data_IF_262869355762
#
_entry.id   IF_262869355762
#
_cell.length_a   1.000
_cell.length_b   1.000
_cell.length_c   1.000
_cell.angle_alpha   90.00
_cell.angle_beta   90.00
_cell.angle_gamma   90.00
#
_symmetry.space_group_name_H-M   'P 1'
#
loop_
_entity.id
_entity.type
_entity.pdbx_description
1 polymer ?
#
# COMPACT_ATOMS: atom_id res chain seq x y z
N UNK A 1 -12.15 -34.26 -26.68
CA UNK A 1 -11.59 -32.66 -25.93
C UNK A 1 -10.68 -32.88 -26.76
N UNK A 2 -10.62 -32.05 -27.33
CA UNK A 2 -8.99 -31.63 -28.28
C UNK A 2 -8.75 -30.39 -27.76
N UNK A 3 -7.57 -30.29 -27.05
CA UNK A 3 -7.28 -28.75 -27.27
C UNK A 3 -6.98 -28.06 -28.22
N UNK A 4 -7.44 -26.72 -28.54
CA UNK A 4 -7.25 -26.05 -29.21
C UNK A 4 -6.06 -24.65 -28.63
N UNK A 5 -5.43 -24.99 -28.56
CA UNK A 5 -4.32 -24.02 -28.21
C UNK A 5 -3.33 -23.85 -29.70
N UNK A 6 -4.23 -22.61 -30.72
CA UNK A 6 -3.65 -21.88 -31.61
C UNK A 6 -3.60 -20.75 -31.23
N UNK A 7 -2.91 -20.22 -31.76
CA UNK A 7 -2.36 -18.46 -31.65
C UNK A 7 -3.64 -17.84 -31.28
N UNK A 8 -3.68 -16.59 -30.90
CA UNK A 8 -4.89 -15.95 -30.81
C UNK A 8 -5.40 -15.76 -31.97
N UNK A 9 -6.58 -15.34 -33.01
CA UNK A 9 -6.59 -15.03 -33.87
C UNK A 9 -6.41 -13.91 -34.78
N UNK A 10 -5.99 -13.60 -36.05
CA UNK A 10 -4.38 -12.44 -36.41
C UNK A 10 -5.47 -10.77 -35.96
N UNK A 11 -7.26 -10.73 -35.81
CA UNK A 11 -7.89 -9.98 -35.79
C UNK A 11 -7.91 -9.48 -33.99
N UNK A 12 -7.41 -10.10 -33.82
CA UNK A 12 -7.08 -9.39 -31.92
C UNK A 12 -5.43 -9.29 -31.76
N UNK A 13 -4.80 -9.12 -32.36
CA UNK A 13 -3.45 -7.95 -33.17
C UNK A 13 -3.48 -6.87 -33.46
N UNK A 14 -2.69 -5.64 -32.82
CA UNK A 14 -2.18 -4.80 -33.50
C UNK A 14 -1.03 -4.72 -34.29
N UNK A 15 -0.84 -4.35 -35.80
CA UNK A 15 0.17 -4.67 -36.18
C UNK A 15 1.63 -3.68 -35.51
N UNK A 16 1.43 -3.17 -34.39
CA UNK A 16 2.35 -2.53 -33.60
C UNK A 16 3.13 -3.60 -32.94
N UNK A 17 4.13 -4.17 -32.81
CA UNK A 17 4.72 -5.04 -31.93
C UNK A 17 5.42 -4.38 -31.01
N UNK A 18 4.77 -4.02 -29.75
CA UNK A 18 5.49 -3.36 -28.53
C UNK A 18 6.77 -4.15 -27.90
N UNK A 19 7.76 -3.42 -27.15
CA UNK A 19 8.75 -4.03 -26.69
C UNK A 19 8.93 -5.19 -25.77
N UNK A 20 9.72 -6.50 -26.23
CA UNK A 20 9.90 -7.36 -25.67
C UNK A 20 8.87 -8.43 -25.98
N UNK A 21 8.09 -8.50 -27.13
CA UNK A 21 7.19 -9.30 -27.76
C UNK A 21 6.01 -10.05 -27.02
N UNK A 22 5.61 -8.83 -26.06
CA UNK A 22 4.70 -9.29 -25.68
C UNK A 22 3.28 -8.75 -26.70
N UNK A 23 2.43 -9.31 -26.95
CA UNK A 23 1.15 -9.31 -27.74
C UNK A 23 -0.04 -8.60 -26.26
N UNK A 24 -0.59 -7.57 -27.18
CA UNK A 24 -1.10 -6.50 -26.49
C UNK A 24 -2.40 -6.52 -27.26
N UNK A 25 -3.74 -7.04 -26.23
CA UNK A 25 -4.76 -6.94 -26.61
C UNK A 25 -5.63 -6.00 -27.55
N UNK A 26 -6.46 -5.90 -28.17
CA UNK A 26 -7.50 -4.70 -29.10
C UNK A 26 -8.62 -4.98 -27.88
N UNK A 27 -8.81 -4.26 -27.23
CA UNK A 27 -9.90 -3.81 -26.07
C UNK A 27 -11.25 -3.21 -27.14
N UNK A 28 -11.03 -2.88 -28.16
CA UNK A 28 -11.97 -2.78 -29.20
C UNK A 28 -13.06 -3.83 -29.77
N UNK A 29 -12.07 -4.64 -29.70
CA UNK A 29 -13.10 -6.02 -30.23
C UNK A 29 -13.52 -6.73 -29.01
N UNK A 30 -14.86 -6.76 -29.32
CA UNK A 30 -15.94 -7.42 -28.66
C UNK A 30 -15.89 -8.82 -28.13
N UNK A 31 -15.15 -9.35 -29.15
CA UNK A 31 -14.58 -10.90 -29.02
C UNK A 31 -13.53 -10.62 -27.90
N UNK A 32 -12.89 -9.71 -28.00
CA UNK A 32 -11.87 -9.83 -26.49
C UNK A 32 -12.38 -9.78 -25.06
N UNK A 33 -13.15 -8.66 -25.35
CA UNK A 33 -13.85 -8.69 -24.66
C UNK A 33 -14.71 -9.21 -23.74
N UNK A 34 -15.21 -10.05 -24.33
CA UNK A 34 -16.48 -11.24 -24.08
C UNK A 34 -15.73 -12.65 -23.29
N UNK A 35 -14.35 -12.86 -23.83
CA UNK A 35 -13.35 -13.60 -23.66
C UNK A 35 -13.21 -13.72 -22.26
N UNK A 36 -12.57 -12.22 -21.92
CA UNK A 36 -12.12 -11.80 -20.55
C UNK A 36 -13.14 -11.59 -20.05
N UNK A 37 -14.62 -11.31 -19.83
CA UNK A 37 -15.92 -11.81 -19.15
C UNK A 37 -15.77 -13.00 -18.96
N UNK A 38 -15.98 -13.85 -19.60
CA UNK A 38 -15.77 -15.63 -19.17
C UNK A 38 -14.75 -15.88 -18.04
N UNK A 39 -13.48 -15.14 -18.12
CA UNK A 39 -11.84 -15.17 -17.17
C UNK A 39 -12.71 -14.96 -15.79
N UNK A 40 -13.18 -13.57 -16.22
CA UNK A 40 -13.78 -13.04 -14.67
C UNK A 40 -14.47 -13.69 -14.16
N UNK A 41 -15.91 -14.55 -14.53
CA UNK A 41 -16.46 -15.31 -14.53
C UNK A 41 -16.18 -16.64 -14.13
N UNK A 42 -15.50 -16.97 -14.49
CA UNK A 42 -14.66 -18.14 -14.01
C UNK A 42 -13.92 -18.28 -12.63
N UNK A 43 -13.41 -17.15 -12.70
CA UNK A 43 -12.54 -17.25 -11.17
C UNK A 43 -13.42 -16.18 -10.27
N UNK A 44 -13.99 -15.63 -9.71
CA UNK A 44 -15.69 -15.72 -9.26
C UNK A 44 -16.14 -16.64 -8.88
N UNK A 45 -16.58 -17.70 -9.82
CA UNK A 45 -17.42 -18.73 -9.79
C UNK A 45 -16.30 -20.25 -8.83
N UNK A 46 -14.99 -19.95 -9.05
CA UNK A 46 -13.88 -20.66 -8.15
C UNK A 46 -13.86 -20.04 -7.01
N UNK A 47 -14.27 -18.60 -6.50
CA UNK A 47 -14.73 -18.41 -4.90
C UNK A 47 -13.77 -17.38 -4.74
N UNK A 48 -12.55 -16.92 -5.60
CA UNK A 48 -11.70 -15.20 -5.61
C UNK A 48 -13.01 -14.38 -4.92
N UNK A 49 -12.63 -13.48 -3.89
CA UNK A 49 -13.03 -12.83 -3.35
C UNK A 49 -12.77 -11.28 -3.81
N UNK A 50 -11.99 -10.92 -4.88
CA UNK A 50 -11.55 -9.84 -5.14
C UNK A 50 -10.28 -9.96 -7.09
N UNK A 51 -10.36 -9.39 -7.45
CA UNK A 51 -9.77 -8.57 -9.00
C UNK A 51 -8.95 -7.80 -9.05
N UNK A 52 -7.61 -7.80 -8.72
CA UNK A 52 -6.75 -6.72 -9.34
C UNK A 52 -6.02 -6.60 -10.53
N UNK A 53 -7.19 -5.50 -11.02
CA UNK A 53 -6.41 -5.32 -12.68
C UNK A 53 -5.59 -4.23 -13.13
N UNK A 54 -4.31 -4.93 -12.97
CA UNK A 54 -2.87 -4.10 -12.97
C UNK A 54 -2.53 -3.41 -14.53
N UNK A 55 -1.78 -2.96 -14.48
CA UNK A 55 -1.47 -2.31 -16.27
C UNK A 55 -2.45 -1.68 -16.99
N UNK A 56 -3.85 -1.28 -16.49
CA UNK A 56 -4.52 -0.74 -17.22
C UNK A 56 -4.31 0.67 -18.02
N UNK A 57 -3.16 1.69 -17.63
CA UNK A 57 -2.80 2.52 -18.12
C UNK A 57 -1.90 2.23 -19.66
N UNK A 58 -1.84 1.18 -19.72
CA UNK A 58 -1.49 0.26 -21.01
C UNK A 58 -3.02 -0.35 -21.65
N UNK A 59 -3.31 0.12 -21.53
CA UNK A 59 -4.76 -0.37 -22.13
C UNK A 59 -5.09 -0.03 -23.62
N UNK A 60 -5.08 -1.10 -24.79
CA UNK A 60 -4.73 -0.06 -26.23
C UNK A 60 -6.76 -0.70 -26.35
N UNK A 61 -7.23 0.94 -26.55
CA UNK A 61 -8.44 1.24 -27.14
C UNK A 61 -8.73 1.83 -28.61
N UNK A 62 -9.31 1.89 -29.57
CA UNK A 62 -9.58 2.70 -30.45
C UNK A 62 -10.30 4.12 -29.94
N UNK A 63 -10.88 4.16 -29.25
CA UNK A 63 -11.56 5.19 -28.39
C UNK A 63 -11.44 5.36 -27.02
N UNK A 64 -10.62 6.19 -26.27
CA UNK A 64 -10.41 6.02 -24.83
C UNK A 64 -11.72 6.64 -24.08
N UNK A 65 -12.80 7.00 -24.44
CA UNK A 65 -13.87 6.82 -24.18
C UNK A 65 -14.80 5.62 -23.63
N UNK A 66 -14.39 4.60 -24.53
CA UNK A 66 -15.09 2.83 -24.13
C UNK A 66 -14.07 2.65 -22.70
N UNK A 67 -13.03 2.91 -22.14
CA UNK A 67 -12.11 2.35 -20.99
C UNK A 67 -13.32 2.46 -19.81
N UNK A 68 -14.24 3.57 -19.40
CA UNK A 68 -14.95 3.99 -18.46
C UNK A 68 -16.31 2.79 -18.66
N UNK A 69 -16.66 2.28 -19.97
CA UNK A 69 -17.25 1.35 -20.11
C UNK A 69 -17.56 0.39 -20.03
N UNK A 70 -16.16 -0.36 -20.30
CA UNK A 70 -15.50 -1.39 -20.20
C UNK A 70 -15.58 -1.51 -18.64
N UNK A 71 -15.16 -0.80 -17.74
CA UNK A 71 -14.74 -0.48 -15.94
C UNK A 71 -16.58 -0.96 -15.65
N UNK A 72 -17.24 -0.30 -16.13
CA UNK A 72 -18.90 -0.52 -15.86
C UNK A 72 -19.13 -2.03 -16.53
N UNK A 73 -19.21 -2.17 -17.43
CA UNK A 73 -19.25 -3.65 -17.70
C UNK A 73 -18.78 -4.63 -16.47
N UNK A 74 -17.28 -4.81 -16.10
CA UNK A 74 -16.67 -5.50 -15.62
C UNK A 74 -17.20 -5.47 -13.92
N UNK A 75 -17.90 -4.63 -13.61
CA UNK A 75 -18.51 -3.43 -12.38
C UNK A 75 -19.38 -4.58 -12.15
N UNK A 76 -20.58 -4.39 -13.19
CA UNK A 76 -21.41 -4.88 -13.53
C UNK A 76 -21.75 -6.63 -13.92
N UNK A 77 -20.54 -7.16 -14.20
CA UNK A 77 -20.78 -8.56 -13.87
C UNK A 77 -20.37 -9.24 -12.82
N UNK A 78 -19.10 -8.53 -12.06
CA UNK A 78 -19.17 -9.31 -10.96
C UNK A 78 -20.21 -8.99 -9.70
N UNK A 79 -21.12 -8.29 -9.72
CA UNK A 79 -22.05 -7.70 -9.07
C UNK A 79 -23.19 -8.79 -9.29
N UNK A 80 -23.45 -8.84 -10.55
CA UNK A 80 -24.66 -9.84 -11.01
C UNK A 80 -23.61 -11.46 -10.55
N UNK A 81 -22.53 -11.61 -10.73
CA UNK A 81 -22.09 -13.11 -10.12
C UNK A 81 -22.27 -13.38 -8.32
N UNK A 82 -21.57 -12.19 -8.21
CA UNK A 82 -22.11 -12.17 -6.32
C UNK A 82 -23.46 -11.57 -5.94
N UNK A 83 -24.48 -11.76 -6.61
CA UNK A 83 -25.62 -11.05 -6.16
C UNK A 83 -25.92 -11.87 -4.93
N UNK A 84 -26.32 -11.23 -3.80
CA UNK A 84 -26.94 -11.72 -2.64
C UNK A 84 -25.34 -12.40 -1.37
N UNK A 85 -24.41 -12.12 -2.39
CA UNK A 85 -23.24 -12.29 -1.20
C UNK A 85 -22.82 -11.19 -0.63
N UNK A 86 -22.38 -11.64 0.36
CA UNK A 86 -21.86 -10.46 1.41
C UNK A 86 -20.32 -11.04 2.08
N UNK A 87 -19.40 -10.36 1.74
CA UNK A 87 -19.02 -9.36 0.84
C UNK A 87 -19.28 -9.75 -0.84
N UNK A 88 -19.61 -8.60 -1.58
CA UNK A 88 -19.04 -8.67 -2.81
C UNK A 88 -18.09 -8.93 -3.65
N UNK A 89 -17.66 -9.58 -4.85
CA UNK A 89 -16.39 -9.31 -5.49
C UNK A 89 -15.91 -8.12 -5.48
N UNK A 90 -14.53 -7.70 -4.36
CA UNK A 90 -13.56 -6.66 -4.74
C UNK A 90 -13.46 -6.26 -6.30
N UNK A 91 -13.20 -4.82 -7.05
CA UNK A 91 -12.52 -4.72 -8.13
C UNK A 91 -11.30 -3.81 -7.32
N UNK A 92 -10.21 -3.98 -8.01
CA UNK A 92 -9.38 -3.37 -7.57
C UNK A 92 -8.68 -2.66 -8.90
N UNK A 93 -7.84 -1.19 -9.21
CA UNK A 93 -7.05 -0.78 -10.24
C UNK A 93 -6.30 -0.16 -9.04
N UNK A 94 -4.66 0.17 -10.04
CA UNK A 94 -3.57 1.23 -9.51
C UNK A 94 -4.08 2.26 -9.50
N UNK A 95 -3.61 3.49 -8.77
CA UNK A 95 -3.51 5.10 -9.04
C UNK A 95 -2.75 5.35 -10.14
N UNK A 96 -1.94 4.78 -10.66
CA UNK A 96 -1.02 5.42 -12.03
C UNK A 96 -2.24 5.03 -12.90
N UNK A 97 -2.86 4.27 -13.23
CA UNK A 97 -4.13 4.06 -13.90
C UNK A 97 -4.95 5.14 -14.32
N UNK A 98 -5.89 5.82 -12.94
CA UNK A 98 -6.43 6.72 -12.29
C UNK A 98 -6.42 8.03 -12.98
N UNK A 99 -4.42 8.12 -12.54
CA UNK A 99 -3.61 9.83 -13.42
C UNK A 99 -3.86 9.40 -14.33
N UNK A 100 -3.74 8.63 -15.16
CA UNK A 100 -3.58 8.66 -16.87
C UNK A 100 -4.92 8.86 -17.06
N UNK A 101 -6.11 8.23 -16.59
CA UNK A 101 -7.18 8.68 -16.95
C UNK A 101 -7.67 10.04 -17.22
N UNK A 102 -7.35 10.76 -15.71
CA UNK A 102 -7.69 12.14 -15.42
C UNK A 102 -6.53 12.99 -16.45
N UNK A 103 -5.09 12.63 -16.11
CA UNK A 103 -4.25 14.05 -16.63
C UNK A 103 -4.09 14.11 -18.18
N UNK A 104 -4.04 12.50 -18.93
CA UNK A 104 -3.48 12.32 -19.79
C UNK A 104 -4.87 11.98 -20.96
N UNK A 105 -6.01 11.64 -20.70
CA UNK A 105 -7.58 11.99 -20.97
C UNK A 105 -8.12 13.09 -21.03
N UNK A 106 -7.71 13.59 -19.80
CA UNK A 106 -9.15 14.79 -19.14
C UNK A 106 -10.24 14.03 -18.83
N UNK A 107 -10.57 12.74 -18.34
CA UNK A 107 -11.68 12.43 -18.20
C UNK A 107 -11.94 13.13 -16.36
N UNK A 108 -13.26 13.57 -16.34
CA UNK A 108 -13.62 13.39 -14.82
C UNK A 108 -13.43 12.16 -14.03
N UNK A 109 -13.59 12.13 -13.23
CA UNK A 109 -12.57 11.51 -11.72
C UNK A 109 -13.88 10.40 -11.42
N UNK A 110 -15.11 10.79 -12.00
CA UNK A 110 -16.06 9.43 -11.53
C UNK A 110 -16.42 8.65 -12.36
N UNK A 111 -15.63 8.33 -13.52
CA UNK A 111 -14.78 7.35 -14.12
C UNK A 111 -14.69 6.19 -13.33
N UNK A 112 -13.97 6.23 -11.74
CA UNK A 112 -13.70 5.64 -10.73
C UNK A 112 -14.66 5.42 -9.75
N UNK A 113 -15.76 5.34 -10.28
CA UNK A 113 -17.21 5.05 -9.22
C UNK A 113 -17.23 3.61 -9.49
N UNK A 114 -16.69 2.88 -10.46
CA UNK A 114 -17.14 1.25 -10.68
C UNK A 114 -16.08 0.69 -9.73
N UNK A 115 -14.74 1.42 -9.65
CA UNK A 115 -13.78 0.51 -8.83
C UNK A 115 -14.12 0.35 -7.21
N UNK A 116 -13.94 -0.59 -6.07
CA UNK A 116 -13.64 -0.57 -4.75
C UNK A 116 -12.56 -0.11 -4.38
N UNK A 117 -11.52 -0.25 -4.60
CA UNK A 117 -10.06 -0.14 -4.37
C UNK A 117 -8.99 0.25 -4.90
N UNK A 118 -8.55 1.60 -4.65
CA UNK A 118 -7.48 2.40 -5.69
C UNK A 118 -6.08 2.03 -4.79
N UNK A 119 -5.45 1.64 -5.62
CA UNK A 119 -3.61 1.13 -5.35
C UNK A 119 -2.62 2.24 -4.94
N UNK A 120 -2.37 2.52 -3.96
CA UNK A 120 -1.45 3.59 -4.06
C UNK A 120 -0.14 3.45 -3.18
N UNK A 121 1.05 3.69 -4.28
CA UNK A 121 2.24 3.74 -3.58
C UNK A 121 2.60 4.79 -2.30
N UNK A 122 3.15 4.39 -1.20
CA UNK A 122 3.94 5.36 -0.45
C UNK A 122 5.25 5.31 -0.38
N UNK A 123 5.42 6.90 -0.85
CA UNK A 123 6.98 6.91 -0.74
C UNK A 123 7.56 7.25 -0.01
N UNK A 124 8.45 6.53 0.78
CA UNK A 124 9.31 7.30 1.82
C UNK A 124 10.16 8.24 1.59
N UNK A 125 10.15 9.59 2.36
CA UNK A 125 11.11 10.62 1.80
C UNK A 125 10.80 11.22 2.76
N UNK A 126 11.04 12.48 2.37
CA UNK A 126 10.73 13.70 3.45
C UNK A 126 9.39 13.68 4.11
N UNK A 127 9.31 13.90 5.14
CA UNK A 127 8.21 14.41 5.62
C UNK A 127 6.95 15.31 4.94
N UNK A 128 7.31 16.25 4.46
CA UNK A 128 6.73 17.04 3.60
C UNK A 128 6.49 16.58 2.37
N UNK A 129 7.22 15.57 1.70
CA UNK A 129 6.77 14.72 0.55
C UNK A 129 5.68 13.64 0.65
N UNK A 130 5.98 13.09 2.37
CA UNK A 130 5.21 12.06 2.44
C UNK A 130 3.51 12.88 3.39
N UNK A 131 3.63 13.91 3.69
CA UNK A 131 2.63 15.16 3.72
C UNK A 131 1.76 15.10 2.72
N UNK A 132 2.26 15.60 1.28
CA UNK A 132 1.40 15.75 0.60
C UNK A 132 0.77 14.73 -0.11
N UNK A 133 1.67 13.71 -0.33
CA UNK A 133 1.24 12.31 -0.76
C UNK A 133 -0.27 12.35 -0.19
N UNK A 134 -0.35 12.23 1.19
CA UNK A 134 -1.18 11.73 2.22
C UNK A 134 -2.38 13.17 2.48
N UNK A 135 -1.70 14.11 2.65
CA UNK A 135 -3.29 15.15 2.23
C UNK A 135 -3.90 15.14 0.78
N UNK A 136 -2.76 14.91 -0.62
CA UNK A 136 -3.39 15.39 -1.60
C UNK A 136 -4.17 14.55 -1.80
N UNK A 137 -3.60 12.75 -1.66
CA UNK A 137 -5.28 11.86 -1.99
C UNK A 137 -6.36 12.14 -1.15
N UNK A 138 -6.18 12.57 0.26
CA UNK A 138 -7.44 13.05 0.87
C UNK A 138 -8.54 14.56 0.18
N UNK A 139 -7.48 15.25 -0.35
CA UNK A 139 -8.15 16.44 -1.11
C UNK A 139 -8.97 15.69 -2.25
N UNK A 140 -8.81 14.40 -2.91
CA UNK A 140 -9.21 14.14 -4.08
C UNK A 140 -10.32 12.93 -3.29
N UNK A 141 -11.06 12.95 -2.20
CA UNK A 141 -11.56 11.77 -1.94
C UNK A 141 -13.15 12.07 -1.52
N UNK A 142 -13.82 12.60 -2.37
CA UNK A 142 -15.61 12.29 -2.20
C UNK A 142 -15.72 11.18 -1.35
N UNK A 143 -17.18 11.41 -0.89
CA UNK A 143 -18.13 10.21 -1.03
C UNK A 143 -18.75 9.74 -2.20
N UNK A 144 -18.37 8.38 -2.32
CA UNK A 144 -18.63 7.85 -3.19
C UNK A 144 -17.53 6.50 -3.98
N UNK A 145 -16.38 7.24 -3.81
CA UNK A 145 -15.30 6.85 -4.66
C UNK A 145 -14.20 5.40 -4.28
N UNK A 146 -13.44 4.68 -4.77
CA UNK A 146 -12.96 3.75 -4.49
C UNK A 146 -12.10 3.92 -3.42
N UNK A 147 -12.53 2.93 -2.10
CA UNK A 147 -11.50 3.13 -0.81
C UNK A 147 -9.52 3.00 -1.41
N UNK A 148 -8.92 4.30 -0.41
CA UNK A 148 -7.67 3.95 -1.20
C UNK A 148 -6.88 2.56 -0.29
N UNK A 149 -5.90 1.93 -0.79
CA UNK A 149 -5.01 0.81 -0.44
C UNK A 149 -3.75 1.32 -0.67
N UNK A 150 -3.50 1.56 0.32
CA UNK A 150 -1.67 1.98 0.71
C UNK A 150 -0.93 0.95 0.23
N UNK A 151 0.65 0.99 -0.16
CA UNK A 151 1.43 -0.24 0.07
C UNK A 151 2.82 0.67 0.56
N UNK A 152 3.68 -0.09 0.72
CA UNK A 152 5.12 0.01 0.60
C UNK A 152 6.35 0.15 -0.41
N UNK A 153 5.34 -1.16 -0.97
CA UNK A 153 6.05 -1.91 -2.08
C UNK A 153 5.13 -2.48 -2.91
N UNK A 154 5.74 -3.25 -3.93
CA UNK A 154 5.09 -4.45 -4.62
C UNK A 154 6.14 -5.02 -5.40
N UNK A 155 5.48 -6.14 -6.62
CA UNK A 155 6.00 -7.03 -7.00
C UNK A 155 6.43 -6.32 -8.11
N UNK A 156 6.57 -4.93 -8.48
CA UNK A 156 6.73 -4.16 -9.93
C UNK A 156 8.17 -3.33 -8.99
N UNK A 157 8.57 -3.16 -7.65
CA UNK A 157 9.08 -2.12 -6.89
C UNK A 157 10.41 -2.90 -6.29
N UNK A 158 11.75 -2.49 -6.13
CA UNK A 158 12.56 -2.70 -5.26
C UNK A 158 11.94 -2.85 -3.67
N UNK A 159 12.34 -4.10 -3.04
CA UNK A 159 12.06 -4.02 -1.60
C UNK A 159 11.87 -2.59 -0.73
N UNK A 160 10.98 -2.04 -0.13
CA UNK A 160 11.29 -0.83 1.01
C UNK A 160 12.40 -1.51 1.71
N UNK A 161 13.01 -2.62 2.87
CA UNK A 161 14.02 -2.53 3.31
C UNK A 161 15.31 -2.35 2.64
N UNK A 162 15.15 -2.32 0.84
CA UNK A 162 16.60 -1.59 -0.15
C UNK A 162 16.76 -0.34 -0.31
N UNK A 163 15.14 0.29 -0.35
CA UNK A 163 14.76 1.89 -0.67
C UNK A 163 15.13 2.83 0.50
N UNK A 164 14.85 2.58 1.83
CA UNK A 164 15.49 3.14 2.46
C UNK A 164 16.52 2.72 4.02
N UNK A 165 16.59 3.44 4.66
CA UNK A 165 17.48 3.31 5.78
C UNK A 165 17.27 2.22 6.79
N UNK A 166 17.80 1.05 7.19
CA UNK A 166 17.17 0.27 8.30
C UNK A 166 16.18 0.66 9.44
N UNK A 167 16.80 1.97 9.78
CA UNK A 167 16.33 2.44 11.15
C UNK A 167 14.46 3.03 10.99
N UNK A 168 14.05 3.35 9.47
CA UNK A 168 13.23 4.45 8.86
C UNK A 168 12.36 3.27 8.83
N UNK A 169 12.82 1.78 9.15
CA UNK A 169 11.50 1.22 8.07
C UNK A 169 10.26 1.01 9.36
N UNK A 170 10.53 0.64 10.17
CA UNK A 170 9.78 0.32 11.00
C UNK A 170 8.37 1.56 11.66
N UNK A 171 9.54 2.72 11.85
CA UNK A 171 8.36 4.16 11.17
C UNK A 171 7.13 4.48 9.93
N UNK A 172 8.24 3.98 9.10
CA UNK A 172 6.76 3.41 7.43
C UNK A 172 6.20 2.37 8.17
N UNK A 173 5.88 1.36 8.70
CA UNK A 173 5.37 0.61 9.00
C UNK A 173 3.94 1.04 9.88
N UNK A 174 4.51 1.90 10.84
CA UNK A 174 3.63 2.24 11.74
C UNK A 174 2.92 3.39 10.95
N UNK A 175 3.32 4.53 9.84
CA UNK A 175 2.32 5.16 8.95
C UNK A 175 1.65 4.70 8.54
N UNK A 176 2.31 3.45 7.22
CA UNK A 176 1.11 2.71 6.33
C UNK A 176 0.30 2.08 7.46
N UNK A 177 0.40 1.47 8.31
CA UNK A 177 -0.59 0.91 9.22
C UNK A 177 -1.43 2.06 9.71
N UNK A 178 -1.51 3.16 10.01
CA UNK A 178 -2.15 4.24 10.55
C UNK A 178 -2.79 4.45 9.60
N UNK A 179 -2.81 5.13 8.45
CA UNK A 179 -3.11 5.42 7.36
C UNK A 179 -4.81 5.02 7.01
N UNK A 180 -5.67 5.81 6.68
CA UNK A 180 -6.90 5.32 6.12
C UNK A 180 -7.46 4.72 4.94
N UNK A 181 -8.33 3.79 5.28
CA UNK A 181 -8.48 3.22 3.88
C UNK A 181 -7.96 1.17 4.14
N UNK A 182 -7.50 0.71 3.05
CA UNK A 182 -6.79 -0.79 3.08
C UNK A 182 -5.49 -0.52 3.04
N UNK A 183 -5.03 -1.68 3.69
CA UNK A 183 -3.65 -1.09 3.31
C UNK A 183 -2.76 -2.93 2.99
N UNK A 184 -2.24 -2.87 2.22
CA UNK A 184 -1.20 -4.02 1.41
C UNK A 184 0.28 -4.07 1.60
N UNK A 185 0.39 -5.04 2.47
CA UNK A 185 1.51 -5.50 2.93
C UNK A 185 2.29 -6.34 1.72
N UNK A 186 3.77 -6.19 1.55
CA UNK A 186 4.30 -6.94 0.82
C UNK A 186 5.00 -8.17 1.35
N UNK A 187 4.92 -9.51 1.24
CA UNK A 187 5.15 -9.97 1.91
C UNK A 187 6.73 -9.88 1.95
N UNK A 188 7.42 -10.32 3.66
CA UNK A 188 8.63 -10.31 4.02
C UNK A 188 8.94 -8.71 3.99
N UNK A 189 8.02 -7.71 3.74
CA UNK A 189 8.23 -6.06 4.47
C UNK A 189 8.23 -6.32 5.84
N UNK A 190 7.30 -7.78 6.35
CA UNK A 190 6.97 -7.73 8.45
C UNK A 190 8.44 -8.00 8.46
N UNK A 191 9.58 -8.91 8.21
CA UNK A 191 10.53 -9.30 8.68
C UNK A 191 11.91 -8.24 7.88
N UNK A 192 11.62 -6.94 7.44
CA UNK A 192 12.58 -6.02 6.52
C UNK A 192 13.49 -7.01 5.41
N UNK A 193 12.62 -7.74 4.54
CA UNK A 193 13.32 -8.38 3.68
C UNK A 193 13.96 -7.09 2.35
N UNK A 194 15.18 -7.48 2.20
CA UNK A 194 15.45 -6.95 0.83
C UNK A 194 15.67 -7.60 -0.30
N UNK A 195 15.92 -6.97 -1.30
CA UNK A 195 16.37 -7.27 -2.97
C UNK A 195 17.43 -7.98 -2.77
N UNK A 196 17.50 -9.30 -3.20
CA UNK A 196 18.49 -10.52 -3.63
C UNK A 196 19.54 -9.40 -4.64
N UNK A 197 20.81 -9.77 -4.19
CA UNK A 197 22.33 -9.11 -5.16
C UNK A 197 22.91 -9.83 -5.67
N UNK A 198 23.74 -10.16 -6.09
CA UNK A 198 25.24 -10.67 -6.21
C UNK A 198 25.94 -10.37 -5.59
N UNK A 199 26.81 -10.72 -4.53
CA UNK A 199 27.50 -10.55 -3.34
C UNK A 199 29.02 -9.86 -4.03
N UNK A 200 29.38 -10.51 -5.66
CA UNK A 200 30.47 -10.02 -6.31
C UNK A 200 30.17 -8.49 -6.91
N UNK A 201 29.34 -8.57 -7.97
CA UNK A 201 29.29 -7.68 -8.70
C UNK A 201 28.33 -5.92 -8.20
N UNK A 202 27.83 -6.76 -7.14
CA UNK A 202 26.50 -5.71 -6.27
C UNK A 202 25.78 -5.38 -6.57
N UNK A 203 25.26 -5.95 -7.77
CA UNK A 203 23.81 -5.77 -8.40
C UNK A 203 22.67 -6.43 -8.10
N UNK A 204 21.61 -6.14 -7.95
CA UNK A 204 20.56 -6.60 -7.36
C UNK A 204 19.95 -7.30 -8.81
N UNK A 205 19.59 -8.57 -8.49
CA UNK A 205 19.38 -9.56 -9.78
C UNK A 205 17.81 -8.54 -10.12
N UNK A 206 17.93 -9.34 -11.60
CA UNK A 206 16.26 -9.18 -12.25
C UNK A 206 15.36 -10.04 -11.57
N UNK A 207 13.90 -9.51 -10.79
CA UNK A 207 13.16 -10.02 -10.15
C UNK A 207 13.52 -10.00 -8.64
N UNK A 208 15.11 -10.06 -8.24
CA UNK A 208 15.33 -9.66 -6.76
C UNK A 208 14.64 -9.26 -5.76
N UNK A 209 13.52 -8.58 -5.58
CA UNK A 209 12.02 -8.23 -4.96
C UNK A 209 11.42 -9.89 -4.94
N UNK A 210 11.46 -10.78 -5.79
CA UNK A 210 10.55 -11.82 -5.64
C UNK A 210 11.32 -13.06 -5.14
N UNK A 211 12.18 -12.85 -4.59
CA UNK A 211 13.05 -14.23 -4.61
C UNK A 211 11.93 -14.99 -3.17
N UNK A 212 11.91 -16.31 -3.28
CA UNK A 212 11.38 -16.60 -1.82
C UNK A 212 11.49 -16.15 -0.44
N UNK A 213 10.35 -16.67 0.20
CA UNK A 213 10.54 -15.71 1.95
C UNK A 213 11.56 -16.83 2.38
N UNK A 214 12.23 -16.15 3.54
CA UNK A 214 13.45 -15.78 4.40
C UNK A 214 13.27 -17.12 5.68
N UNK A 215 13.29 -18.35 5.83
CA UNK A 215 11.96 -18.31 6.93
C UNK A 215 13.28 -18.98 8.18
N UNK A 216 14.05 -19.51 7.66
CA UNK A 216 15.53 -19.79 8.96
C UNK A 216 16.75 -19.45 8.58
N UNK A 217 17.86 -19.25 9.32
CA UNK A 217 19.26 -19.27 8.97
C UNK A 217 20.00 -20.52 8.56
N UNK A 218 18.98 -21.64 8.55
CA UNK A 218 20.14 -22.72 8.40
C UNK A 218 20.63 -23.46 7.13
N UNK A 219 19.82 -22.92 5.65
CA UNK A 219 20.51 -23.38 4.60
C UNK A 219 20.22 -22.11 3.84
N UNK A 220 21.08 -22.41 2.60
CA UNK A 220 21.18 -21.58 1.52
C UNK A 220 20.56 -21.11 0.57
N UNK A 221 18.79 -21.95 0.69
CA UNK A 221 17.34 -21.34 0.44
C UNK A 221 16.87 -20.65 1.61
N UNK A 222 17.23 -20.19 3.15
CA UNK A 222 16.63 -19.50 3.80
C UNK A 222 16.00 -20.33 4.47
N UNK A 223 15.04 -21.72 4.37
CA UNK A 223 14.27 -22.72 4.83
C UNK A 223 13.15 -22.69 3.92
N UNK A 224 13.10 -21.81 2.67
CA UNK A 224 12.18 -21.92 1.73
C UNK A 224 11.63 -23.21 1.08
N UNK A 225 13.29 -24.33 0.89
CA UNK A 225 13.07 -25.24 0.17
C UNK A 225 14.02 -26.31 1.06
N UNK A 226 14.03 -27.65 0.74
CA UNK A 226 15.29 -28.52 1.11
C UNK A 226 16.70 -27.96 0.79
N UNK A 227 17.46 -28.72 1.20
CA UNK A 227 19.00 -28.79 1.06
C UNK A 227 19.78 -28.90 -0.42
N UNK A 228 18.59 -29.49 -1.16
CA UNK A 228 19.08 -30.13 -2.27
C UNK A 228 18.17 -29.68 -3.43
N UNK A 229 17.47 -28.65 -3.38
CA UNK A 229 16.74 -27.80 -4.31
C UNK A 229 17.43 -26.35 -4.18
N UNK A 230 17.69 -26.30 -5.24
CA UNK A 230 17.92 -24.34 -5.21
C UNK A 230 16.93 -24.13 -5.95
N UNK A 231 15.93 -22.84 -4.81
CA UNK A 231 15.38 -21.75 -5.59
C UNK A 231 15.38 -21.42 -7.00
N UNK A 232 14.41 -20.99 -7.40
CA UNK A 232 13.62 -20.24 -8.57
C UNK A 232 14.77 -18.78 -9.36
N UNK A 233 15.09 -18.01 -7.96
CA UNK A 233 16.31 -17.25 -7.97
C UNK A 233 16.89 -17.68 -6.36
N UNK A 234 18.24 -17.08 -6.32
CA UNK A 234 18.81 -16.74 -5.39
C UNK A 234 18.57 -15.73 -4.53
N UNK A 235 18.47 -16.58 -2.97
CA UNK A 235 17.94 -15.70 -1.96
C UNK A 235 18.78 -14.06 -1.42
N UNK A 236 18.83 -13.35 -0.28
CA UNK A 236 19.15 -12.56 -0.33
C UNK A 236 20.37 -12.97 0.29
N UNK A 237 21.62 -12.41 0.15
CA UNK A 237 22.91 -12.91 1.16
C UNK A 237 22.38 -12.66 2.67
N UNK A 238 22.01 -11.77 2.51
CA UNK A 238 21.88 -11.47 4.37
C UNK A 238 20.77 -12.18 5.10
N UNK A 239 20.22 -13.56 4.31
CA UNK A 239 19.20 -14.66 5.02
C UNK A 239 19.55 -15.02 6.20
N UNK A 240 20.94 -15.24 6.60
CA UNK A 240 21.54 -15.85 8.08
C UNK A 240 20.77 -14.91 9.03
N UNK A 241 20.61 -13.52 8.99
CA UNK A 241 20.01 -12.56 10.13
C UNK A 241 18.29 -12.32 9.47
N UNK A 242 18.22 -12.39 8.52
CA UNK A 242 17.10 -11.58 7.85
C UNK A 242 16.19 -12.40 8.00
N UNK A 243 15.83 -13.41 8.43
CA UNK A 243 14.53 -14.00 8.34
C UNK A 243 13.40 -14.57 9.12
N UNK A 244 12.72 -14.94 9.43
CA UNK A 244 11.38 -15.32 10.16
C UNK A 244 11.98 -15.79 11.68
N UNK A 245 13.03 -16.92 11.90
CA UNK A 245 13.15 -16.67 13.07
C UNK A 245 14.05 -15.84 13.63
N UNK A 246 14.89 -15.07 13.06
CA UNK A 246 15.86 -13.94 13.92
C UNK A 246 15.12 -12.92 14.14
N UNK A 247 13.76 -12.54 13.13
CA UNK A 247 13.02 -11.37 13.16
C UNK A 247 11.99 -11.30 14.34
N UNK A 248 11.78 -12.45 15.15
CA UNK A 248 10.65 -12.40 16.31
C UNK A 248 10.33 -11.22 16.92
N UNK A 249 11.15 -10.17 17.53
CA UNK A 249 10.82 -9.14 18.19
C UNK A 249 10.08 -7.98 16.96
N UNK A 250 10.82 -7.92 15.78
CA UNK A 250 9.70 -7.03 14.63
C UNK A 250 8.61 -7.76 14.56
N UNK A 251 8.70 -8.99 14.43
CA UNK A 251 7.14 -9.80 14.13
C UNK A 251 6.20 -9.30 14.85
N UNK A 252 6.90 -9.43 16.41
CA UNK A 252 5.83 -9.07 17.52
C UNK A 252 5.43 -7.54 17.38
N UNK A 253 6.16 -7.06 17.09
CA UNK A 253 5.95 -5.70 17.10
C UNK A 253 4.91 -5.17 15.64
N UNK A 254 4.87 -5.73 15.04
CA UNK A 254 4.11 -5.23 13.76
C UNK A 254 3.14 -6.42 13.91
N UNK A 255 2.71 -7.13 14.67
CA UNK A 255 1.32 -7.76 15.02
C UNK A 255 0.76 -6.69 15.88
N UNK A 256 1.46 -5.93 17.09
CA UNK A 256 1.18 -4.97 17.67
C UNK A 256 0.50 -3.93 16.78
N UNK A 257 1.20 -3.69 15.76
CA UNK A 257 0.37 -2.71 14.72
C UNK A 257 -0.60 -2.72 14.52
N UNK A 258 -1.11 -3.95 14.08
CA UNK A 258 -2.30 -5.07 13.34
C UNK A 258 -3.41 -4.85 14.15
N UNK A 259 -3.24 -5.53 15.57
CA UNK A 259 -3.80 -5.53 16.17
C UNK A 259 -4.52 -4.08 17.06
N UNK A 260 -3.64 -3.21 17.35
CA UNK A 260 -4.16 -1.69 16.88
C UNK A 260 -4.89 -1.49 15.84
N UNK A 261 -4.67 -1.37 14.75
CA UNK A 261 -5.22 -1.52 13.65
C UNK A 261 -6.71 -2.07 13.74
N UNK A 262 -6.78 -3.18 14.13
CA UNK A 262 -8.17 -4.34 14.22
C UNK A 262 -9.14 -3.92 15.06
N UNK A 263 -8.62 -3.26 15.95
CA UNK A 263 -9.38 -3.37 17.41
C UNK A 263 -9.18 -1.77 18.34
N UNK A 264 -8.65 -1.33 18.23
CA UNK A 264 -8.60 0.27 18.38
C UNK A 264 -8.49 1.49 16.90
N UNK A 265 -8.03 1.17 15.83
CA UNK A 265 -8.07 2.04 15.08
C UNK A 265 -9.35 2.13 13.78
N UNK A 266 -10.12 1.21 13.99
CA UNK A 266 -11.37 0.67 13.53
C UNK A 266 -12.37 1.48 14.11
N UNK A 267 -11.91 2.43 14.90
CA UNK A 267 -13.15 3.52 15.88
C UNK A 267 -12.74 4.86 15.63
N UNK A 268 -11.64 4.68 14.58
CA UNK A 268 -11.39 6.40 14.44
C UNK A 268 -11.67 6.25 13.04
N UNK A 269 -12.30 7.51 12.69
CA UNK A 269 -12.91 7.21 10.90
C UNK A 269 -12.00 8.17 10.36
N UNK A 270 -11.38 7.88 9.11
CA UNK A 270 -10.93 8.45 8.20
C UNK A 270 -11.14 9.83 7.67
N UNK A 271 -12.93 10.15 8.24
CA UNK A 271 -12.99 11.84 7.87
C UNK A 271 -12.65 12.56 8.75
N UNK A 272 -12.09 13.44 8.88
CA UNK A 272 -11.20 14.69 9.68
C UNK A 272 -10.12 14.14 10.07
N UNK A 273 -9.38 13.11 9.04
CA UNK A 273 -7.69 12.69 9.43
C UNK A 273 -7.03 14.31 9.43
N UNK A 274 -5.77 14.79 10.35
CA UNK A 274 -5.08 15.58 9.80
C UNK A 274 -4.06 15.13 9.46
N UNK A 275 -3.24 15.52 8.91
CA UNK A 275 -1.58 15.07 8.46
C UNK A 275 -0.79 16.56 8.92
N UNK A 276 0.13 16.57 9.53
CA UNK A 276 0.69 17.86 9.73
C UNK A 276 2.61 17.18 9.94
N UNK A 277 2.80 18.19 9.18
CA UNK A 277 4.09 18.43 8.77
C UNK A 277 5.29 19.62 9.59
N UNK A 278 5.49 18.78 11.18
CA UNK A 278 5.89 19.86 12.06
C UNK A 278 7.41 20.43 11.74
N UNK A 279 8.06 20.00 10.77
CA UNK A 279 9.44 19.97 10.16
C UNK A 279 9.48 19.07 9.06
N UNK A 280 10.13 19.59 8.20
CA UNK A 280 10.69 18.64 6.85
C UNK A 280 10.47 17.58 7.23
N UNK A 281 10.94 16.79 8.25
CA UNK A 281 11.20 15.17 8.57
C UNK A 281 10.17 14.97 9.71
N UNK A 282 9.82 15.19 10.20
CA UNK A 282 8.40 14.47 11.49
C UNK A 282 7.06 14.96 10.76
N UNK A 283 6.22 13.61 10.48
CA UNK A 283 5.39 13.73 9.56
C UNK A 283 3.81 12.98 11.44
N UNK A 284 3.04 14.42 11.42
CA UNK A 284 2.14 13.61 12.71
C UNK A 284 0.86 13.44 11.67
N UNK A 285 0.02 12.30 12.64
CA UNK A 285 -0.79 11.74 11.60
C UNK A 285 -2.18 11.69 12.62
N UNK A 286 -3.38 13.04 12.84
CA UNK A 286 -4.36 12.67 13.74
C UNK A 286 -5.66 12.03 13.32
N UNK A 287 -6.27 11.32 13.87
CA UNK A 287 -7.59 10.80 13.52
C UNK A 287 -8.32 10.88 14.51
N UNK A 288 -9.64 10.80 14.07
CA UNK A 288 -11.05 11.67 15.19
C UNK A 288 -11.71 10.44 15.40
N UNK A 289 -12.19 9.65 16.82
CA UNK A 289 -12.80 9.00 17.22
C UNK A 289 -14.72 9.12 16.59
N UNK A 290 -15.10 7.93 16.09
CA UNK A 290 -16.41 7.76 15.40
C UNK A 290 -17.90 8.77 15.83
N UNK A 291 -17.32 8.14 17.34
CA UNK A 291 -18.59 8.53 18.68
C UNK A 291 -18.08 9.64 19.36
N UNK A 292 -16.97 10.03 19.83
CA UNK A 292 -16.56 10.66 20.90
C UNK A 292 -15.47 11.56 19.87
N UNK A 293 -16.13 12.95 19.79
CA UNK A 293 -15.74 14.15 18.80
C UNK A 293 -14.48 14.69 19.62
N UNK A 294 -13.62 14.45 20.94
CA UNK A 294 -13.24 14.94 21.90
C UNK A 294 -12.06 14.02 21.66
N UNK A 295 -12.27 12.39 21.66
CA UNK A 295 -10.89 11.70 21.20
C UNK A 295 -10.26 11.66 19.89
N UNK A 296 -8.89 11.42 19.61
CA UNK A 296 -7.70 11.23 18.73
C UNK A 296 -7.02 10.36 18.77
N UNK A 297 -6.64 9.62 17.82
CA UNK A 297 -4.96 8.77 17.79
C UNK A 297 -4.15 9.77 17.07
N UNK A 298 -3.25 10.21 17.50
CA UNK A 298 -2.19 10.59 17.09
C UNK A 298 -1.07 9.21 16.26
N UNK A 299 -0.68 9.32 16.21
CA UNK A 299 0.63 8.79 15.17
C UNK A 299 2.04 10.17 14.97
N UNK A 300 2.83 10.26 15.38
CA UNK A 300 4.15 10.57 14.56
C UNK A 300 5.31 9.31 14.69
N UNK A 301 5.73 10.16 13.58
CA UNK A 301 7.13 9.52 12.93
C UNK A 301 8.07 10.45 12.54
N UNK A 302 9.17 10.09 12.44
CA UNK A 302 10.91 11.25 12.03
C UNK A 302 11.63 10.29 11.50
N UNK A 303 11.33 10.74 10.31
CA UNK A 303 12.53 10.54 8.82
C UNK A 303 13.56 11.01 8.87
N UNK A 304 13.78 11.85 9.54
CA UNK A 304 15.21 13.02 9.60
C UNK A 304 16.41 12.24 10.18
N UNK A 305 17.14 13.08 10.47
CA UNK A 305 18.48 12.69 10.10
C UNK A 305 19.00 13.06 11.39
N UNK A 306 17.97 13.76 13.05
CA UNK A 306 18.56 14.56 14.12
C UNK A 306 17.45 14.07 14.76
N UNK A 307 17.84 13.90 16.22
CA UNK A 307 16.65 14.02 17.22
C UNK A 307 16.10 15.30 17.43
N UNK A 308 14.48 15.57 17.15
CA UNK A 308 13.72 16.43 17.26
C UNK A 308 12.82 16.71 18.43
N UNK A 309 12.39 17.70 19.43
CA UNK A 309 11.78 17.72 20.29
C UNK A 309 10.39 18.39 19.74
N UNK A 310 9.27 18.36 19.90
CA UNK A 310 8.28 19.14 19.72
C UNK A 310 7.06 19.21 21.00
N UNK A 311 6.37 20.31 20.80
CA UNK A 311 4.94 20.43 21.82
C UNK A 311 4.15 19.81 20.86
N UNK A 312 3.15 19.61 22.11
CA UNK A 312 1.41 19.32 21.68
C UNK A 312 0.64 20.37 20.86
N UNK A 313 0.01 20.28 20.48
CA UNK A 313 -0.93 21.75 20.39
C UNK A 313 -1.82 22.20 21.81
N UNK A 314 -2.30 22.86 21.93
CA UNK A 314 -2.36 23.61 23.58
C UNK A 314 -4.20 22.73 24.08
N UNK A 315 -4.83 22.65 22.79
CA UNK A 315 -6.06 21.67 22.86
C UNK A 315 -5.88 20.55 23.55
N UNK A 316 -4.51 19.80 23.22
CA UNK A 316 -4.35 18.48 24.28
C UNK A 316 -4.39 18.20 25.43
N UNK A 317 -5.10 17.38 25.94
CA UNK A 317 -5.29 17.47 27.22
C UNK A 317 -4.38 16.35 27.59
N UNK A 318 -5.25 15.08 28.24
CA UNK A 318 -4.31 13.33 28.34
C UNK A 318 -4.14 13.20 27.03
N UNK A 319 -2.12 12.72 27.09
CA UNK A 319 -1.99 11.91 26.18
C UNK A 319 -1.65 10.71 26.54
N UNK A 320 -2.09 9.28 26.03
CA UNK A 320 -1.74 8.03 26.64
C UNK A 320 -0.89 7.68 25.84
N UNK A 321 0.46 7.34 26.05
CA UNK A 321 1.19 6.24 24.50
C UNK A 321 0.51 4.77 24.70
N UNK A 322 0.24 4.35 22.99
CA UNK A 322 -0.01 3.02 23.22
C UNK A 322 1.13 2.32 22.85
N UNK A 323 1.60 2.92 21.79
CA UNK A 323 2.96 2.22 20.89
C UNK A 323 4.03 3.17 20.37
N UNK A 324 5.67 2.36 20.18
CA UNK A 324 6.59 3.19 20.42
C UNK A 324 7.27 1.81 19.56
N UNK A 325 8.01 2.63 18.44
CA UNK A 325 8.89 1.32 17.78
C UNK A 325 9.74 1.13 19.05
N UNK A 326 10.45 -0.24 18.39
CA UNK A 326 11.05 -1.01 19.20
C UNK A 326 12.80 -0.85 18.87
N UNK A 327 13.39 -0.83 19.44
CA UNK A 327 15.23 -0.58 19.29
C UNK A 327 15.67 0.31 19.88
N UNK A 328 16.93 0.67 19.37
CA UNK A 328 17.64 1.89 20.00
C UNK A 328 17.05 3.07 19.69
N UNK A 329 15.97 3.46 18.93
CA UNK A 329 15.45 4.69 18.66
C UNK A 329 14.55 5.37 20.29
N UNK A 330 14.89 6.19 20.53
CA UNK A 330 14.81 7.24 21.60
C UNK A 330 13.01 7.40 21.60
N UNK A 331 12.28 7.23 22.27
CA UNK A 331 11.00 7.92 21.97
C UNK A 331 10.73 8.39 23.55
N UNK A 332 10.18 9.86 23.26
CA UNK A 332 9.84 10.82 24.79
C UNK A 332 8.82 10.70 25.13
N UNK A 333 7.25 11.21 25.34
CA UNK A 333 6.22 11.50 25.37
C UNK A 333 6.01 11.85 26.40
N UNK A 334 5.90 13.01 26.81
CA UNK A 334 5.15 13.92 28.24
C UNK A 334 3.91 14.29 27.65
N UNK A 335 3.47 14.81 28.93
CA UNK A 335 1.98 15.50 28.66
C UNK A 335 1.73 16.78 28.09
N UNK A 336 3.35 17.68 27.38
CA UNK A 336 3.03 18.66 26.25
C UNK A 336 4.24 19.02 25.11
N UNK A 337 4.60 17.86 24.77
CA UNK A 337 5.26 17.82 23.97
C UNK A 337 5.61 15.85 23.67
N UNK A 338 6.73 15.70 22.92
CA UNK A 338 7.87 14.68 22.27
C UNK A 338 9.24 14.95 22.30
N UNK A 339 9.93 14.00 22.25
CA UNK A 339 11.27 14.10 21.31
C UNK A 339 11.22 12.28 20.78
N UNK A 340 11.43 12.56 19.16
CA UNK A 340 11.67 11.51 18.41
C UNK A 340 12.98 11.52 17.82
N UNK A 341 13.88 10.25 18.05
CA UNK A 341 15.09 9.99 17.36
C UNK A 341 14.77 9.97 15.76
N UNK A 342 16.03 10.18 15.10
CA UNK A 342 15.91 9.48 13.70
C UNK A 342 15.34 8.05 13.06
N UNK A 343 14.08 7.35 13.09
CA UNK A 343 13.60 6.14 12.87
C UNK A 343 12.53 5.79 13.98
N UNK A 344 12.24 6.93 14.76
CA UNK A 344 11.31 6.60 15.88
C UNK A 344 10.02 6.50 15.30
N UNK A 345 9.12 6.42 15.59
CA UNK A 345 7.79 6.54 15.92
C UNK A 345 6.50 5.94 17.13
N UNK A 346 5.50 6.61 17.19
CA UNK A 346 4.53 6.49 18.34
C UNK A 346 3.54 6.80 18.14
N UNK A 347 2.35 5.71 18.69
CA UNK A 347 1.03 5.81 18.56
C UNK A 347 0.65 6.38 19.97
N UNK A 348 -0.51 7.31 19.96
CA UNK A 348 -1.11 8.01 21.40
C UNK A 348 -2.42 7.96 21.07
N UNK A 349 -2.87 7.99 22.38
CA UNK A 349 -4.68 8.45 22.23
C UNK A 349 -4.56 9.52 22.98
N UNK A 350 -5.25 10.54 22.58
CA UNK A 350 -5.21 12.00 22.86
C UNK A 350 -6.65 12.42 23.64
N UNK A 351 -7.22 13.17 24.54
CA UNK A 351 -8.51 13.50 24.59
C UNK A 351 -8.49 15.01 24.72
N UNK A 352 -8.98 15.58 23.76
CA UNK A 352 -9.07 17.23 23.98
C UNK A 352 -9.49 17.73 24.94
N UNK A 353 -8.93 18.93 25.33
CA UNK A 353 -9.09 19.93 26.31
C UNK A 353 -10.42 21.07 26.59
N UNK A 354 -10.47 21.50 24.81
CA UNK A 354 -11.17 22.16 24.42
C UNK A 354 -11.52 21.49 22.18
N UNK A 355 -12.73 21.76 21.68
CA UNK A 355 -12.88 21.78 20.75
C UNK A 355 -11.76 22.94 19.75
N UNK A 356 -10.71 23.05 19.08
CA UNK A 356 -10.25 23.96 18.29
C UNK A 356 -10.84 24.23 17.52
N UNK A 357 -10.93 25.88 17.01
CA UNK A 357 -11.45 26.44 16.36
C UNK A 357 -11.16 25.85 14.92
N UNK A 358 -11.75 25.68 13.77
CA UNK A 358 -11.08 25.15 12.71
C UNK A 358 -10.12 26.36 11.86
N UNK A 359 -8.64 26.37 12.38
CA UNK A 359 -7.37 27.30 12.03
C UNK A 359 -7.13 26.71 10.74
N UNK A 360 -7.43 27.87 9.98
CA UNK A 360 -6.43 27.96 8.60
C UNK A 360 -5.24 28.04 9.32
N UNK A 361 -4.82 26.65 9.35
CA UNK A 361 -3.09 26.96 10.20
C UNK A 361 -2.51 27.50 8.40
N UNK A 362 -2.24 28.49 8.13
CA UNK A 362 -1.29 29.00 7.17
C UNK A 362 -0.28 29.76 8.50
N UNK A 363 0.97 29.39 8.72
CA UNK A 363 1.81 30.13 8.70
C UNK A 363 3.15 29.11 8.02
#
# INVERSE_FOLDING_TARGET
MENSEGPPPEEWELTQRTFGGHYVLNWSNPSVQKEYEKALAHWTAVGVDGIYMKHLENMHVHNHHHIPIILRQWRELLDSLTFGKQPRTILIVSSKFADYLVNEMGMDKSVLADVDLLDHPLLVGSGEEMGKQVQGLRSAWPEGWPVPMWHLGNSDTFRIASRIEPRYHMAAMYLLMSLPGANSVFYGDEIGLKDSYDVFSGRVYRGGQLTPMQWTADNSSGGFTDNLTNPWLPINPEHYTTNVQNQQSRLREFVRILSFRKNTLKNYRARGQHVDVLDPNIIVLERTHHKHKSKRIILAANFGNVSEEKEFPEAYGNVKVIMTTAGPTRTRVRSRGFTLSPGAAFVAEVTLLYYPSPAILND
#
